data_IF_810856057390
#
_entry.id   IF_810856057390
#
_cell.length_a   1.000
_cell.length_b   1.000
_cell.length_c   1.000
_cell.angle_alpha   90.00
_cell.angle_beta   90.00
_cell.angle_gamma   90.00
#
_symmetry.space_group_name_H-M   'P 1'
#
loop_
_entity.id
_entity.type
_entity.pdbx_description
1 polymer ?
2 non-polymer ?
3 water ?
#
# COMPACT_ATOMS: atom_id res chain seq x y z
C UNK A 1 -12.74 -1.38 -16.27
N UNK A 2 -12.49 -2.52 -16.91
CA UNK A 2 -12.92 -3.79 -16.32
C UNK A 2 -12.41 -3.99 -14.90
N UNK A 3 -11.17 -3.62 -14.62
CA UNK A 3 -10.64 -3.78 -13.26
C UNK A 3 -11.39 -2.89 -12.28
N UNK A 4 -11.63 -1.64 -12.69
CA UNK A 4 -12.39 -0.69 -11.87
C UNK A 4 -13.78 -1.25 -11.61
N UNK A 5 -14.41 -1.84 -12.62
CA UNK A 5 -15.74 -2.44 -12.44
C UNK A 5 -15.70 -3.55 -11.38
N UNK A 6 -14.71 -4.41 -11.47
CA UNK A 6 -14.56 -5.50 -10.53
C UNK A 6 -14.26 -4.95 -9.13
N UNK A 7 -13.38 -3.96 -9.01
CA UNK A 7 -13.12 -3.28 -7.75
C UNK A 7 -14.40 -2.70 -7.13
N UNK A 8 -15.22 -2.13 -7.98
CA UNK A 8 -16.48 -1.55 -7.55
C UNK A 8 -17.40 -2.63 -6.96
N UNK A 9 -17.48 -3.78 -7.62
CA UNK A 9 -18.34 -4.85 -7.10
C UNK A 9 -17.85 -5.34 -5.75
N UNK A 10 -16.53 -5.41 -5.58
CA UNK A 10 -16.02 -5.87 -4.29
C UNK A 10 -16.32 -4.85 -3.20
N UNK A 11 -16.15 -3.58 -3.57
CA UNK A 11 -16.43 -2.51 -2.61
C UNK A 11 -17.91 -2.51 -2.21
N UNK A 12 -18.78 -2.73 -3.17
CA UNK A 12 -20.23 -2.70 -2.91
C UNK A 12 -20.57 -3.89 -2.03
N UNK A 13 -19.90 -5.02 -2.29
CA UNK A 13 -20.12 -6.22 -1.49
C UNK A 13 -19.77 -5.92 -0.04
N UNK A 14 -18.62 -5.29 0.16
CA UNK A 14 -18.15 -4.94 1.50
C UNK A 14 -19.13 -3.98 2.16
N UNK A 15 -19.57 -2.98 1.40
CA UNK A 15 -20.49 -1.99 2.00
C UNK A 15 -21.79 -2.66 2.43
N UNK A 16 -22.26 -3.66 1.67
CA UNK A 16 -23.55 -4.26 2.04
C UNK A 16 -23.37 -5.21 3.23
N UNK A 17 -22.21 -5.85 3.32
CA UNK A 17 -21.92 -6.68 4.49
C UNK A 17 -21.80 -5.80 5.72
N UNK A 18 -21.15 -4.66 5.55
CA UNK A 18 -21.03 -3.71 6.67
C UNK A 18 -22.41 -3.21 7.07
N UNK A 19 -23.26 -2.91 6.09
CA UNK A 19 -24.59 -2.38 6.47
C UNK A 19 -25.41 -3.43 7.19
N UNK A 20 -25.28 -4.69 6.81
CA UNK A 20 -26.05 -5.75 7.48
C UNK A 20 -25.63 -5.82 8.94
N UNK A 21 -24.34 -5.75 9.23
CA UNK A 21 -23.87 -5.72 10.61
C UNK A 21 -24.37 -4.44 11.29
N UNK A 22 -24.32 -3.32 10.58
CA UNK A 22 -24.69 -2.03 11.17
C UNK A 22 -26.16 -2.07 11.54
N UNK A 23 -26.96 -2.70 10.67
CA UNK A 23 -28.40 -2.77 11.02
C UNK A 23 -28.64 -3.69 12.19
N UNK A 24 -27.84 -4.76 12.33
CA UNK A 24 -28.09 -5.60 13.52
C UNK A 24 -27.69 -4.85 14.78
N UNK A 25 -26.68 -3.97 14.72
CA UNK A 25 -26.29 -3.16 15.88
C UNK A 25 -27.19 -1.95 16.12
N UNK A 26 -28.09 -1.66 15.20
CA UNK A 26 -29.03 -0.57 15.29
C UNK A 26 -30.24 -0.87 16.19
N UNK A 27 -30.78 0.16 16.83
C UNK B 1 -21.25 0.76 14.61
N UNK B 2 -20.87 1.88 15.22
CA UNK B 2 -19.46 2.10 15.54
C UNK B 2 -18.57 1.48 14.46
N UNK B 3 -17.96 0.35 14.67
CA UNK B 3 -17.07 -0.27 13.69
C UNK B 3 -17.78 -0.54 12.37
N UNK B 4 -18.95 -1.17 12.43
CA UNK B 4 -19.65 -1.44 11.18
C UNK B 4 -19.99 -0.17 10.43
N UNK B 5 -20.37 0.91 11.12
CA UNK B 5 -20.73 2.13 10.40
C UNK B 5 -19.52 2.78 9.72
N UNK B 6 -18.35 2.75 10.36
CA UNK B 6 -17.18 3.35 9.73
C UNK B 6 -16.74 2.48 8.56
N UNK B 7 -16.84 1.17 8.71
CA UNK B 7 -16.54 0.25 7.61
C UNK B 7 -17.52 0.44 6.46
N UNK B 8 -18.82 0.59 6.70
CA UNK B 8 -19.75 0.82 5.59
C UNK B 8 -19.44 2.11 4.84
N UNK B 9 -19.08 3.16 5.56
CA UNK B 9 -18.75 4.45 4.97
C UNK B 9 -17.50 4.39 4.10
N UNK B 10 -16.47 3.73 4.63
CA UNK B 10 -15.24 3.54 3.88
C UNK B 10 -15.47 2.73 2.61
N UNK B 11 -16.21 1.62 2.71
CA UNK B 11 -16.53 0.78 1.57
C UNK B 11 -17.31 1.56 0.53
N UNK B 12 -18.28 2.37 0.96
CA UNK B 12 -19.00 3.19 -0.02
C UNK B 12 -18.09 4.18 -0.73
N UNK B 13 -17.16 4.77 0.00
CA UNK B 13 -16.25 5.74 -0.62
C UNK B 13 -15.41 5.02 -1.68
N UNK B 14 -14.91 3.86 -1.26
CA UNK B 14 -14.13 3.08 -2.23
C UNK B 14 -14.93 2.73 -3.46
N UNK B 15 -16.21 2.33 -3.27
CA UNK B 15 -17.00 1.94 -4.43
C UNK B 15 -17.23 3.13 -5.35
N UNK B 16 -17.39 4.31 -4.74
CA UNK B 16 -17.58 5.50 -5.55
C UNK B 16 -16.27 5.80 -6.32
N UNK B 17 -15.14 5.48 -5.70
CA UNK B 17 -13.89 5.87 -6.36
C UNK B 17 -13.67 4.94 -7.57
N UNK B 18 -14.04 3.68 -7.35
CA UNK B 18 -13.94 2.66 -8.40
C UNK B 18 -14.87 3.03 -9.54
N UNK B 19 -16.10 3.41 -9.19
CA UNK B 19 -17.06 3.79 -10.20
C UNK B 19 -16.61 4.98 -11.04
N UNK B 20 -16.00 5.96 -10.37
CA UNK B 20 -15.47 7.12 -11.10
C UNK B 20 -14.42 6.67 -12.13
N UNK B 21 -13.58 5.76 -11.64
CA UNK B 21 -12.48 5.25 -12.49
C UNK B 21 -13.01 4.48 -13.67
N UNK B 22 -14.05 3.68 -13.41
CA UNK B 22 -14.71 2.97 -14.50
C UNK B 22 -15.23 3.97 -15.52
N UNK B 23 -15.82 5.08 -15.04
CA UNK B 23 -16.41 6.00 -16.04
C UNK B 23 -15.30 6.73 -16.79
N UNK B 24 -14.21 7.05 -16.15
CA UNK B 24 -13.11 7.78 -16.76
C UNK B 24 -12.39 6.94 -17.82
N UNK B 25 -12.22 5.66 -17.48
CA UNK B 25 -11.51 4.73 -18.35
C UNK B 25 -12.26 4.43 -19.64
N UNK B 26 -13.58 4.44 -19.58
CA UNK B 26 -14.46 4.23 -20.72
C UNK B 26 -14.36 5.35 -21.75
N UNK B 27 -13.92 6.53 -21.37
C UNK C 1 1.94 -1.77 -14.98
N UNK C 2 1.00 -1.41 -15.86
CA UNK C 2 -0.10 -0.50 -15.58
C UNK C 2 -1.00 -1.03 -14.46
N UNK C 3 -1.37 -2.29 -14.52
CA UNK C 3 -2.15 -2.88 -13.44
C UNK C 3 -1.45 -2.73 -12.11
N UNK C 4 -0.18 -3.10 -12.00
CA UNK C 4 0.51 -3.01 -10.71
C UNK C 4 0.61 -1.57 -10.23
N UNK C 5 0.86 -0.64 -11.14
CA UNK C 5 1.00 0.77 -10.81
C UNK C 5 -0.30 1.36 -10.24
N UNK C 6 -1.40 1.04 -10.92
CA UNK C 6 -2.72 1.46 -10.44
C UNK C 6 -3.03 0.89 -9.06
N UNK C 7 -2.68 -0.36 -8.84
CA UNK C 7 -2.91 -0.95 -7.50
C UNK C 7 -2.01 -0.29 -6.47
N UNK C 8 -0.73 -0.02 -6.82
CA UNK C 8 0.13 0.68 -5.87
C UNK C 8 -0.41 2.07 -5.51
N UNK C 9 -0.90 2.83 -6.46
CA UNK C 9 -1.47 4.15 -6.24
C UNK C 9 -2.72 4.09 -5.33
N UNK C 10 -3.60 3.13 -5.59
CA UNK C 10 -4.82 3.00 -4.78
C UNK C 10 -4.48 2.65 -3.35
N UNK C 11 -3.59 1.69 -3.16
CA UNK C 11 -3.11 1.25 -1.85
C UNK C 11 -2.41 2.38 -1.12
N UNK C 12 -1.59 3.19 -1.82
CA UNK C 12 -0.98 4.33 -1.13
C UNK C 12 -2.03 5.35 -0.71
N UNK C 13 -3.05 5.57 -1.50
CA UNK C 13 -4.13 6.50 -1.12
C UNK C 13 -4.86 5.96 0.10
N UNK C 14 -5.21 4.68 0.08
CA UNK C 14 -5.85 4.04 1.23
C UNK C 14 -4.96 4.20 2.47
N UNK C 15 -3.64 3.98 2.36
CA UNK C 15 -2.77 4.13 3.53
C UNK C 15 -2.77 5.55 4.09
N UNK C 16 -2.69 6.55 3.20
CA UNK C 16 -2.70 7.94 3.62
C UNK C 16 -4.00 8.28 4.37
N UNK C 17 -5.10 7.81 3.81
CA UNK C 17 -6.43 8.05 4.38
C UNK C 17 -6.56 7.40 5.76
N UNK C 18 -6.07 6.18 5.91
CA UNK C 18 -6.04 5.56 7.24
C UNK C 18 -5.15 6.28 8.21
N UNK C 19 -3.93 6.67 7.77
CA UNK C 19 -3.06 7.44 8.64
C UNK C 19 -3.74 8.73 9.15
N UNK C 20 -4.47 9.41 8.27
CA UNK C 20 -5.10 10.68 8.61
C UNK C 20 -6.20 10.45 9.65
N UNK C 21 -6.91 9.35 9.43
CA UNK C 21 -7.97 8.96 10.37
C UNK C 21 -7.34 8.62 11.71
N UNK C 22 -6.26 7.85 11.69
CA UNK C 22 -5.57 7.51 12.93
C UNK C 22 -5.16 8.77 13.68
N UNK C 23 -4.68 9.78 12.95
CA UNK C 23 -4.17 10.98 13.61
C UNK C 23 -5.34 11.81 14.13
N UNK C 24 -6.46 11.77 13.43
CA UNK C 24 -7.66 12.47 13.87
C UNK C 24 -8.26 11.81 15.12
N UNK C 25 -8.26 10.50 15.16
CA UNK C 25 -8.87 9.74 16.26
C UNK C 25 -8.07 9.90 17.53
N UNK C 26 -6.80 10.26 17.39
CA UNK C 26 -5.91 10.57 18.49
C UNK C 26 -6.25 11.91 19.13
N UNK C 27 -5.76 12.15 20.35
C UNK D 1 -6.64 3.54 16.00
N UNK D 2 -7.22 2.50 16.60
CA UNK D 2 -6.69 1.14 16.47
C UNK D 2 -7.03 0.55 15.10
N UNK D 3 -8.28 0.72 14.69
CA UNK D 3 -8.71 0.14 13.42
C UNK D 3 -8.05 0.89 12.25
N UNK D 4 -7.88 2.19 12.42
CA UNK D 4 -7.24 3.02 11.41
C UNK D 4 -5.81 2.52 11.20
N UNK D 5 -5.17 2.23 12.31
CA UNK D 5 -3.79 1.78 12.32
C UNK D 5 -3.71 0.43 11.59
N UNK D 6 -4.69 -0.41 11.86
CA UNK D 6 -4.70 -1.73 11.23
C UNK D 6 -4.90 -1.58 9.72
N UNK D 7 -5.83 -0.70 9.34
CA UNK D 7 -6.10 -0.52 7.93
C UNK D 7 -4.84 0.03 7.23
N UNK D 8 -4.16 0.95 7.92
CA UNK D 8 -2.98 1.58 7.30
C UNK D 8 -1.89 0.54 7.07
N UNK D 9 -1.72 -0.34 8.04
CA UNK D 9 -0.72 -1.40 7.93
C UNK D 9 -1.05 -2.31 6.75
N UNK D 10 -2.32 -2.67 6.64
CA UNK D 10 -2.74 -3.49 5.49
C UNK D 10 -2.51 -2.77 4.17
N UNK D 11 -2.94 -1.51 4.09
CA UNK D 11 -2.72 -0.79 2.82
C UNK D 11 -1.23 -0.65 2.50
N UNK D 12 -0.42 -0.40 3.52
CA UNK D 12 1.02 -0.31 3.30
C UNK D 12 1.58 -1.62 2.75
N UNK D 13 1.16 -2.77 3.30
CA UNK D 13 1.61 -4.05 2.76
C UNK D 13 1.20 -4.18 1.30
N UNK D 14 -0.04 -3.90 0.94
CA UNK D 14 -0.51 -4.01 -0.45
C UNK D 14 0.27 -3.05 -1.35
N UNK D 15 0.56 -1.86 -0.84
CA UNK D 15 1.32 -0.91 -1.65
C UNK D 15 2.73 -1.42 -1.92
N UNK D 16 3.36 -2.04 -0.92
CA UNK D 16 4.73 -2.54 -1.14
C UNK D 16 4.74 -3.70 -2.11
N UNK D 17 3.71 -4.54 -1.95
CA UNK D 17 3.58 -5.69 -2.82
C UNK D 17 3.38 -5.20 -4.26
N UNK D 18 2.48 -4.24 -4.44
CA UNK D 18 2.19 -3.71 -5.75
C UNK D 18 3.46 -3.11 -6.36
N UNK D 19 4.21 -2.42 -5.51
CA UNK D 19 5.45 -1.76 -5.95
C UNK D 19 6.47 -2.78 -6.45
N UNK D 20 6.62 -3.90 -5.74
CA UNK D 20 7.60 -4.89 -6.19
C UNK D 20 7.15 -5.48 -7.53
N UNK D 21 5.85 -5.73 -7.66
CA UNK D 21 5.33 -6.20 -8.94
C UNK D 21 5.63 -5.19 -10.05
N UNK D 22 5.38 -3.90 -9.80
CA UNK D 22 5.62 -2.85 -10.77
C UNK D 22 7.10 -2.80 -11.13
N UNK D 23 7.93 -2.92 -10.11
CA UNK D 23 9.38 -2.91 -10.41
C UNK D 23 9.78 -4.13 -11.21
N UNK D 24 9.14 -5.27 -10.96
CA UNK D 24 9.48 -6.47 -11.71
C UNK D 24 9.11 -6.27 -13.18
N UNK D 25 8.06 -5.49 -13.43
CA UNK D 25 7.63 -5.26 -14.80
C UNK D 25 8.33 -4.09 -15.47
N UNK D 26 9.20 -3.40 -14.73
CA UNK D 26 9.87 -2.19 -15.18
C UNK D 26 10.94 -2.40 -16.25
N UNK D 27 11.56 -3.56 -16.34
C UNK E 1 11.59 -14.81 0.37
N UNK E 2 12.03 -13.59 0.06
CA UNK E 2 11.64 -12.36 0.75
C UNK E 2 10.14 -12.06 0.64
N UNK E 3 9.58 -12.25 -0.54
CA UNK E 3 8.18 -12.06 -0.85
C UNK E 3 7.32 -12.98 0.02
N UNK E 4 7.73 -14.25 0.05
CA UNK E 4 7.01 -15.29 0.77
C UNK E 4 7.02 -14.94 2.26
N UNK E 5 8.18 -14.57 2.78
CA UNK E 5 8.30 -14.20 4.19
C UNK E 5 7.38 -13.06 4.56
N UNK E 6 7.35 -12.02 3.72
CA UNK E 6 6.43 -10.90 4.04
C UNK E 6 4.97 -11.31 3.95
N UNK E 7 4.58 -12.14 3.00
CA UNK E 7 3.23 -12.65 2.84
C UNK E 7 2.83 -13.45 4.09
N UNK E 8 3.73 -14.29 4.56
CA UNK E 8 3.46 -15.08 5.77
C UNK E 8 3.22 -14.18 6.97
N UNK E 9 4.07 -13.17 7.16
CA UNK E 9 3.90 -12.20 8.24
C UNK E 9 2.56 -11.48 8.10
N UNK E 10 2.24 -11.05 6.89
CA UNK E 10 0.97 -10.38 6.62
C UNK E 10 -0.20 -11.28 7.02
N UNK E 11 -0.14 -12.53 6.60
CA UNK E 11 -1.21 -13.48 6.90
C UNK E 11 -1.32 -13.78 8.39
N UNK E 12 -0.17 -13.88 9.06
CA UNK E 12 -0.21 -14.13 10.52
C UNK E 12 -0.91 -12.97 11.23
N UNK E 13 -0.57 -11.76 10.79
CA UNK E 13 -1.21 -10.58 11.38
C UNK E 13 -2.71 -10.63 11.14
N UNK E 14 -3.11 -11.00 9.93
CA UNK E 14 -4.52 -11.13 9.60
C UNK E 14 -5.22 -12.20 10.43
N UNK E 15 -4.54 -13.34 10.60
CA UNK E 15 -5.14 -14.42 11.39
C UNK E 15 -5.32 -13.95 12.83
N UNK E 16 -4.34 -13.19 13.33
CA UNK E 16 -4.43 -12.75 14.73
C UNK E 16 -5.65 -11.84 14.88
N UNK E 17 -5.82 -10.94 13.92
CA UNK E 17 -6.98 -10.03 13.98
C UNK E 17 -8.29 -10.82 13.92
N UNK E 18 -8.38 -11.79 13.00
CA UNK E 18 -9.60 -12.55 12.84
C UNK E 18 -9.89 -13.39 14.09
N UNK E 19 -8.82 -13.92 14.67
CA UNK E 19 -8.96 -14.77 15.84
C UNK E 19 -9.54 -13.95 16.99
N UNK E 20 -9.07 -12.72 17.11
CA UNK E 20 -9.58 -11.83 18.16
C UNK E 20 -11.08 -11.61 17.95
N UNK E 21 -11.45 -11.35 16.71
CA UNK E 21 -12.85 -11.13 16.35
C UNK E 21 -13.67 -12.37 16.67
N UNK E 22 -13.17 -13.53 16.25
CA UNK E 22 -13.80 -14.83 16.49
C UNK E 22 -14.00 -15.06 17.98
N UNK E 23 -12.99 -14.66 18.75
CA UNK E 23 -13.08 -14.90 20.18
C UNK E 23 -14.15 -13.98 20.78
N UNK E 24 -14.21 -12.74 20.32
CA UNK E 24 -15.26 -11.85 20.79
C UNK E 24 -16.64 -12.41 20.48
N UNK E 25 -16.76 -13.23 19.44
CA UNK E 25 -18.09 -13.72 19.06
C UNK E 25 -18.39 -15.08 19.67
N UNK E 26 -17.37 -15.64 20.32
CA UNK E 26 -17.56 -16.95 20.94
C UNK E 26 -18.14 -16.77 22.34
N UNK E 27 -18.82 -17.81 22.82
C UNK F 1 -18.91 -16.93 13.17
N UNK F 2 -19.75 -17.50 12.31
CA UNK F 2 -19.25 -18.15 11.10
C UNK F 2 -18.43 -17.16 10.28
N UNK F 3 -18.81 -15.88 10.16
CA UNK F 3 -17.98 -14.97 9.36
C UNK F 3 -16.56 -14.87 9.90
N UNK F 4 -16.42 -14.56 11.19
CA UNK F 4 -15.10 -14.38 11.77
C UNK F 4 -14.30 -15.68 11.73
N UNK F 5 -15.01 -16.79 11.96
CA UNK F 5 -14.35 -18.09 11.97
C UNK F 5 -13.81 -18.44 10.59
N UNK F 6 -14.58 -18.14 9.53
CA UNK F 6 -14.17 -18.40 8.14
C UNK F 6 -12.96 -17.53 7.81
N UNK F 7 -13.03 -16.27 8.19
CA UNK F 7 -11.94 -15.33 7.99
C UNK F 7 -10.69 -15.84 8.69
N UNK F 8 -10.83 -16.32 9.93
CA UNK F 8 -9.67 -16.85 10.64
C UNK F 8 -9.07 -18.04 9.91
N UNK F 9 -9.91 -18.97 9.47
CA UNK F 9 -9.45 -20.16 8.76
C UNK F 9 -8.72 -19.78 7.46
N UNK F 10 -9.31 -18.80 6.78
CA UNK F 10 -8.72 -18.35 5.50
C UNK F 10 -7.36 -17.71 5.73
N UNK F 11 -7.25 -16.86 6.76
CA UNK F 11 -5.96 -16.24 7.05
C UNK F 11 -4.93 -17.30 7.43
N UNK F 12 -5.32 -18.28 8.27
CA UNK F 12 -4.38 -19.32 8.69
C UNK F 12 -3.93 -20.18 7.51
N UNK F 13 -4.86 -20.48 6.61
CA UNK F 13 -4.52 -21.20 5.38
C UNK F 13 -3.45 -20.41 4.61
N UNK F 14 -3.70 -19.13 4.40
CA UNK F 14 -2.76 -18.30 3.65
C UNK F 14 -1.39 -18.27 4.33
N UNK F 15 -1.35 -18.16 5.66
CA UNK F 15 -0.11 -18.18 6.40
C UNK F 15 0.62 -19.49 6.20
N UNK F 16 -0.11 -20.61 6.20
CA UNK F 16 0.56 -21.91 6.05
C UNK F 16 1.18 -22.00 4.66
N UNK F 17 0.40 -21.59 3.66
CA UNK F 17 0.90 -21.62 2.27
C UNK F 17 2.11 -20.73 2.06
N UNK F 18 2.09 -19.54 2.65
CA UNK F 18 3.22 -18.62 2.50
C UNK F 18 4.44 -19.18 3.19
N UNK F 19 4.25 -19.80 4.35
CA UNK F 19 5.37 -20.40 5.08
C UNK F 19 6.03 -21.56 4.33
N UNK F 20 5.20 -22.42 3.76
CA UNK F 20 5.68 -23.51 2.92
C UNK F 20 6.48 -22.95 1.75
N UNK F 21 6.00 -21.85 1.18
CA UNK F 21 6.68 -21.21 0.04
C UNK F 21 7.99 -20.60 0.49
N UNK F 22 7.96 -19.95 1.66
CA UNK F 22 9.21 -19.39 2.20
C UNK F 22 10.21 -20.51 2.45
N UNK F 23 9.72 -21.67 2.92
CA UNK F 23 10.67 -22.74 3.17
C UNK F 23 11.22 -23.31 1.86
N UNK F 24 10.35 -23.42 0.87
CA UNK F 24 10.81 -24.02 -0.39
C UNK F 24 11.87 -23.13 -1.05
N UNK F 25 11.68 -21.82 -0.98
CA UNK F 25 12.56 -20.88 -1.65
C UNK F 25 13.90 -20.82 -0.96
N UNK F 26 14.10 -21.49 0.17
CA UNK F 26 15.47 -21.56 0.67
C UNK F 26 16.34 -22.37 -0.30
N UNK F 27 15.73 -23.22 -1.11
C UNK G 1 4.06 -20.13 -16.21
N UNK G 2 5.11 -20.75 -15.66
CA UNK G 2 4.96 -21.67 -14.53
C UNK G 2 4.17 -20.98 -13.42
N UNK G 3 4.59 -19.81 -12.95
CA UNK G 3 3.88 -19.11 -11.89
C UNK G 3 2.44 -18.80 -12.22
N UNK G 4 2.22 -18.16 -13.38
CA UNK G 4 0.83 -17.84 -13.74
C UNK G 4 -0.01 -19.09 -13.88
N UNK G 5 0.56 -20.14 -14.51
CA UNK G 5 -0.20 -21.37 -14.65
C UNK G 5 -0.55 -21.93 -13.28
N UNK G 6 0.34 -21.80 -12.33
CA UNK G 6 0.08 -22.38 -11.01
C UNK G 6 -0.98 -21.56 -10.28
N UNK G 7 -0.90 -20.25 -10.39
CA UNK G 7 -1.90 -19.36 -9.83
C UNK G 7 -3.26 -19.66 -10.47
N UNK G 8 -3.33 -19.79 -11.80
CA UNK G 8 -4.59 -20.17 -12.43
C UNK G 8 -5.20 -21.45 -11.86
N UNK G 9 -4.40 -22.50 -11.69
CA UNK G 9 -4.82 -23.79 -11.18
C UNK G 9 -5.41 -23.65 -9.76
N UNK G 10 -4.67 -22.95 -8.94
CA UNK G 10 -5.03 -22.72 -7.55
C UNK G 10 -6.35 -21.92 -7.48
N UNK G 11 -6.49 -20.88 -8.29
CA UNK G 11 -7.74 -20.11 -8.30
C UNK G 11 -8.90 -20.95 -8.79
N UNK G 12 -8.65 -21.79 -9.82
CA UNK G 12 -9.74 -22.68 -10.22
C UNK G 12 -10.14 -23.65 -9.11
N UNK G 13 -9.17 -24.17 -8.36
CA UNK G 13 -9.45 -25.09 -7.25
C UNK G 13 -10.31 -24.41 -6.21
N UNK G 14 -9.91 -23.21 -5.88
CA UNK G 14 -10.64 -22.33 -4.95
C UNK G 14 -12.05 -22.08 -5.44
N UNK G 15 -12.21 -21.71 -6.71
CA UNK G 15 -13.57 -21.51 -7.21
C UNK G 15 -14.43 -22.77 -7.10
N UNK G 16 -13.90 -23.94 -7.46
CA UNK G 16 -14.70 -25.16 -7.34
C UNK G 16 -15.09 -25.46 -5.89
N UNK G 17 -14.17 -25.18 -4.96
CA UNK G 17 -14.47 -25.38 -3.54
C UNK G 17 -15.58 -24.44 -3.07
N UNK G 18 -15.47 -23.19 -3.48
CA UNK G 18 -16.50 -22.21 -3.15
C UNK G 18 -17.83 -22.59 -3.76
N UNK G 19 -17.84 -23.04 -5.03
CA UNK G 19 -19.07 -23.49 -5.66
C UNK G 19 -19.66 -24.68 -4.90
N UNK G 20 -18.81 -25.63 -4.52
CA UNK G 20 -19.34 -26.80 -3.82
C UNK G 20 -19.99 -26.36 -2.52
N UNK G 21 -19.34 -25.40 -1.85
CA UNK G 21 -19.92 -24.88 -0.61
C UNK G 21 -21.25 -24.17 -0.84
N UNK G 22 -21.33 -23.32 -1.85
CA UNK G 22 -22.53 -22.62 -2.24
C UNK G 22 -23.68 -23.58 -2.50
N UNK G 23 -23.37 -24.73 -3.12
CA UNK G 23 -24.41 -25.70 -3.42
C UNK G 23 -24.81 -26.47 -2.16
N UNK G 24 -23.85 -26.71 -1.28
CA UNK G 24 -24.17 -27.44 -0.05
C UNK G 24 -25.09 -26.60 0.83
N UNK G 25 -24.83 -25.29 0.89
CA UNK G 25 -25.59 -24.40 1.76
C UNK G 25 -27.04 -24.23 1.35
N UNK G 26 -27.35 -24.33 0.06
CA UNK G 26 -28.71 -24.12 -0.39
C UNK G 26 -29.47 -25.45 -0.42
N UNK G 27 -30.74 -25.42 -0.82
C UNK H 1 -24.12 -18.38 -0.17
N UNK H 2 -24.57 -17.21 0.25
CA UNK H 2 -24.20 -15.94 -0.38
C UNK H 2 -22.70 -15.68 -0.26
N UNK H 3 -22.09 -15.89 0.89
CA UNK H 3 -20.67 -15.66 1.03
C UNK H 3 -19.91 -16.60 0.10
N UNK H 4 -20.33 -17.86 0.02
CA UNK H 4 -19.60 -18.78 -0.87
C UNK H 4 -19.74 -18.34 -2.32
N UNK H 5 -20.92 -17.88 -2.71
CA UNK H 5 -21.10 -17.37 -4.06
C UNK H 5 -20.18 -16.17 -4.32
N UNK H 6 -20.09 -15.23 -3.37
CA UNK H 6 -19.15 -14.13 -3.58
C UNK H 6 -17.71 -14.62 -3.67
N UNK H 7 -17.32 -15.57 -2.79
CA UNK H 7 -15.97 -16.10 -2.86
C UNK H 7 -15.67 -16.77 -4.21
N UNK H 8 -16.66 -17.49 -4.73
CA UNK H 8 -16.51 -18.11 -6.05
C UNK H 8 -16.22 -17.08 -7.13
N UNK H 9 -16.93 -15.97 -7.10
CA UNK H 9 -16.76 -14.88 -8.06
C UNK H 9 -15.36 -14.29 -7.98
N UNK H 10 -14.90 -14.06 -6.76
CA UNK H 10 -13.53 -13.55 -6.57
C UNK H 10 -12.51 -14.54 -7.10
N UNK H 11 -12.71 -15.83 -6.85
CA UNK H 11 -11.75 -16.85 -7.30
C UNK H 11 -11.78 -16.96 -8.82
N UNK H 12 -12.96 -16.86 -9.40
CA UNK H 12 -13.09 -16.89 -10.86
C UNK H 12 -12.35 -15.70 -11.47
N UNK H 13 -12.46 -14.54 -10.85
CA UNK H 13 -11.78 -13.34 -11.36
C UNK H 13 -10.28 -13.57 -11.30
N UNK H 14 -9.81 -14.15 -10.18
CA UNK H 14 -8.39 -14.43 -10.03
C UNK H 14 -7.92 -15.41 -11.11
N UNK H 15 -8.75 -16.42 -11.38
CA UNK H 15 -8.36 -17.44 -12.35
C UNK H 15 -8.27 -16.80 -13.74
N UNK H 16 -9.19 -15.91 -14.09
CA UNK H 16 -9.16 -15.31 -15.42
C UNK H 16 -7.93 -14.42 -15.54
N UNK H 17 -7.64 -13.73 -14.44
CA UNK H 17 -6.49 -12.83 -14.43
C UNK H 17 -5.19 -13.61 -14.66
N UNK H 18 -5.08 -14.74 -13.99
CA UNK H 18 -3.90 -15.59 -14.12
C UNK H 18 -3.85 -16.19 -15.52
N UNK H 19 -5.03 -16.55 -16.03
CA UNK H 19 -5.05 -17.13 -17.39
C UNK H 19 -4.55 -16.13 -18.42
N UNK H 20 -4.93 -14.88 -18.30
CA UNK H 20 -4.48 -13.79 -19.15
C UNK H 20 -2.96 -13.70 -19.19
N UNK H 21 -2.38 -13.70 -17.99
CA UNK H 21 -0.93 -13.70 -17.84
C UNK H 21 -0.29 -14.94 -18.47
N UNK H 22 -0.90 -16.10 -18.22
CA UNK H 22 -0.38 -17.36 -18.73
C UNK H 22 -0.35 -17.35 -20.25
N UNK H 23 -1.43 -16.82 -20.83
CA UNK H 23 -1.50 -16.76 -22.29
C UNK H 23 -0.48 -15.80 -22.87
N UNK H 24 -0.30 -14.64 -22.23
CA UNK H 24 0.67 -13.69 -22.75
C UNK H 24 2.07 -14.30 -22.64
N UNK H 25 2.34 -15.04 -21.58
CA UNK H 25 3.63 -15.68 -21.37
C UNK H 25 3.83 -16.90 -22.25
N UNK H 26 2.74 -17.39 -22.83
CA UNK H 26 2.85 -18.45 -23.83
C UNK H 26 3.25 -17.83 -25.17
N UNK H 27 2.96 -16.56 -25.41
C UNK I 1 19.34 0.87 -8.54
N UNK I 2 20.47 0.31 -8.12
CA UNK I 2 20.77 0.02 -6.72
C UNK I 2 20.78 1.27 -5.85
N UNK I 3 21.49 2.31 -6.26
CA UNK I 3 21.58 3.55 -5.49
C UNK I 3 20.21 4.17 -5.34
N UNK I 4 19.41 4.14 -6.41
CA UNK I 4 18.09 4.77 -6.29
C UNK I 4 17.23 3.94 -5.31
N UNK I 5 17.31 2.63 -5.45
CA UNK I 5 16.63 1.67 -4.58
C UNK I 5 17.02 1.94 -3.12
N UNK I 6 18.33 2.13 -2.88
CA UNK I 6 18.87 2.37 -1.55
C UNK I 6 18.33 3.67 -0.98
N UNK I 7 18.38 4.71 -1.80
CA UNK I 7 17.85 6.01 -1.41
C UNK I 7 16.37 5.89 -1.07
N UNK I 8 15.63 5.13 -1.87
CA UNK I 8 14.21 4.99 -1.58
C UNK I 8 14.00 4.34 -0.21
N UNK I 9 14.73 3.27 0.09
CA UNK I 9 14.61 2.62 1.40
C UNK I 9 15.02 3.53 2.55
N UNK I 10 16.09 4.31 2.39
CA UNK I 10 16.45 5.28 3.41
C UNK I 10 15.36 6.31 3.62
N UNK I 11 14.73 6.79 2.55
CA UNK I 11 13.69 7.79 2.67
C UNK I 11 12.48 7.14 3.35
N UNK I 12 12.19 5.88 3.02
CA UNK I 12 11.03 5.25 3.69
C UNK I 12 11.30 5.07 5.18
N UNK I 13 12.53 4.77 5.55
CA UNK I 13 12.89 4.61 6.96
C UNK I 13 12.65 5.94 7.68
N UNK I 14 13.12 7.01 7.06
CA UNK I 14 12.96 8.34 7.61
C UNK I 14 11.48 8.70 7.78
N UNK I 15 10.70 8.32 6.77
CA UNK I 15 9.29 8.63 6.75
C UNK I 15 8.56 7.91 7.88
N UNK I 16 8.95 6.65 8.08
CA UNK I 16 8.26 5.90 9.13
C UNK I 16 8.64 6.46 10.49
N UNK I 17 9.88 6.86 10.67
CA UNK I 17 10.30 7.50 11.93
C UNK I 17 9.56 8.81 12.19
N UNK I 18 9.46 9.68 11.19
CA UNK I 18 8.72 10.93 11.29
C UNK I 18 7.23 10.71 11.54
N UNK I 19 6.64 9.68 10.94
CA UNK I 19 5.21 9.41 11.10
C UNK I 19 4.91 8.94 12.52
N UNK I 20 5.84 8.16 13.08
CA UNK I 20 5.83 7.75 14.48
C UNK I 20 5.75 8.95 15.42
N UNK I 21 6.60 9.93 15.18
CA UNK I 21 6.65 11.17 15.93
C UNK I 21 5.38 11.99 15.70
N UNK I 22 4.97 12.09 14.45
CA UNK I 22 3.75 12.80 14.08
C UNK I 22 2.54 12.21 14.81
N UNK I 23 2.47 10.89 14.84
CA UNK I 23 1.33 10.25 15.49
C UNK I 23 1.35 10.48 17.00
N UNK I 24 2.54 10.42 17.56
CA UNK I 24 2.71 10.58 19.01
C UNK I 24 2.29 12.00 19.39
N UNK I 25 2.62 12.98 18.57
CA UNK I 25 2.30 14.39 18.85
C UNK I 25 0.85 14.74 18.57
N UNK I 26 0.17 13.98 17.72
CA UNK I 26 -1.20 14.21 17.31
C UNK I 26 -2.27 13.78 18.33
N UNK I 27 -2.00 12.77 19.13
C UNK J 1 3.86 18.88 13.94
N UNK J 2 3.76 20.16 13.64
CA UNK J 2 4.08 20.73 12.33
C UNK J 2 5.47 20.29 11.85
N UNK J 3 6.45 20.30 12.74
CA UNK J 3 7.81 19.91 12.43
C UNK J 3 7.83 18.43 12.04
N UNK J 4 7.26 17.57 12.89
CA UNK J 4 7.23 16.15 12.54
C UNK J 4 6.40 15.89 11.28
N UNK J 5 5.28 16.55 11.09
CA UNK J 5 4.48 16.37 9.88
C UNK J 5 5.24 16.83 8.64
N UNK J 6 5.93 17.95 8.78
CA UNK J 6 6.75 18.46 7.67
C UNK J 6 7.84 17.48 7.32
N UNK J 7 8.49 16.97 8.36
CA UNK J 7 9.58 16.00 8.15
C UNK J 7 9.01 14.78 7.44
N UNK J 8 7.79 14.40 7.84
CA UNK J 8 7.16 13.23 7.24
C UNK J 8 6.90 13.42 5.74
N UNK J 9 6.34 14.60 5.45
CA UNK J 9 6.02 14.94 4.07
C UNK J 9 7.31 15.01 3.24
N UNK J 10 8.36 15.62 3.72
CA UNK J 10 9.62 15.68 2.95
C UNK J 10 10.21 14.30 2.69
N UNK J 11 10.18 13.44 3.69
CA UNK J 11 10.67 12.07 3.52
C UNK J 11 9.84 11.27 2.52
N UNK J 12 8.51 11.42 2.54
CA UNK J 12 7.65 10.73 1.60
C UNK J 12 7.93 11.22 0.17
N UNK J 13 8.21 12.52 0.08
CA UNK J 13 8.51 13.13 -1.21
C UNK J 13 9.83 12.51 -1.74
N UNK J 14 10.83 12.46 -0.89
CA UNK J 14 12.13 11.86 -1.23
C UNK J 14 11.92 10.40 -1.63
N UNK J 15 11.08 9.66 -0.88
CA UNK J 15 10.85 8.27 -1.25
C UNK J 15 10.20 8.09 -2.62
N UNK J 16 9.22 8.94 -2.97
CA UNK J 16 8.56 8.85 -4.27
C UNK J 16 9.54 9.20 -5.41
N UNK J 17 10.35 10.22 -5.16
CA UNK J 17 11.33 10.61 -6.18
C UNK J 17 12.33 9.48 -6.41
N UNK J 18 12.83 8.87 -5.34
CA UNK J 18 13.77 7.75 -5.52
C UNK J 18 13.10 6.55 -6.16
N UNK J 19 11.84 6.24 -5.83
CA UNK J 19 11.12 5.15 -6.46
C UNK J 19 10.97 5.32 -7.97
N UNK J 20 10.63 6.52 -8.39
CA UNK J 20 10.46 6.77 -9.83
C UNK J 20 11.82 6.62 -10.52
N UNK J 21 12.91 7.03 -9.84
CA UNK J 21 14.24 6.88 -10.43
C UNK J 21 14.59 5.40 -10.48
N UNK J 22 14.26 4.68 -9.41
CA UNK J 22 14.52 3.25 -9.42
C UNK J 22 13.82 2.57 -10.60
N UNK J 23 12.55 2.96 -10.76
CA UNK J 23 11.79 2.35 -11.85
C UNK J 23 12.38 2.74 -13.21
N UNK J 24 12.77 4.01 -13.35
CA UNK J 24 13.31 4.48 -14.62
C UNK J 24 14.57 3.68 -14.96
N UNK J 25 15.40 3.48 -13.95
CA UNK J 25 16.70 2.84 -14.11
C UNK J 25 16.56 1.37 -14.44
N UNK J 26 15.33 0.83 -14.42
CA UNK J 26 15.32 -0.58 -14.85
C UNK J 26 15.34 -0.63 -16.37
N UNK J 27 16.11 -1.53 -16.99
C UNK K 1 26.17 16.57 -14.97
N UNK K 2 25.26 15.74 -15.46
CA UNK K 2 23.85 15.81 -15.08
C UNK K 2 23.69 15.49 -13.59
N UNK K 3 24.46 14.55 -13.07
CA UNK K 3 24.40 14.17 -11.67
C UNK K 3 24.79 15.40 -10.85
N UNK K 4 25.94 15.98 -11.18
CA UNK K 4 26.34 17.16 -10.40
C UNK K 4 25.36 18.32 -10.59
N UNK K 5 24.84 18.51 -11.80
CA UNK K 5 23.93 19.63 -12.04
C UNK K 5 22.64 19.48 -11.26
N UNK K 6 22.16 18.24 -11.16
CA UNK K 6 20.90 18.08 -10.39
C UNK K 6 21.15 18.26 -8.90
N UNK K 7 22.29 17.78 -8.43
CA UNK K 7 22.64 17.94 -7.01
C UNK K 7 22.81 19.41 -6.68
N UNK K 8 23.46 20.14 -7.59
CA UNK K 8 23.56 21.58 -7.38
C UNK K 8 22.19 22.24 -7.31
N UNK K 9 21.26 21.86 -8.16
CA UNK K 9 19.93 22.50 -8.17
C UNK K 9 19.18 22.13 -6.90
N UNK K 10 19.31 20.89 -6.46
CA UNK K 10 18.69 20.48 -5.20
C UNK K 10 19.20 21.27 -4.02
N UNK K 11 20.51 21.38 -3.85
CA UNK K 11 21.12 22.18 -2.81
C UNK K 11 20.66 23.64 -2.87
N UNK K 12 20.56 24.24 -4.06
CA UNK K 12 20.11 25.62 -4.14
C UNK K 12 18.65 25.74 -3.65
N UNK K 13 17.81 24.81 -4.07
CA UNK K 13 16.42 24.75 -3.63
C UNK K 13 16.37 24.70 -2.09
N UNK K 14 17.13 23.79 -1.50
CA UNK K 14 17.27 23.69 -0.06
C UNK K 14 17.72 25.01 0.57
N UNK K 15 18.74 25.64 -0.01
CA UNK K 15 19.24 26.90 0.54
C UNK K 15 18.19 27.99 0.49
N UNK K 16 17.39 28.02 -0.56
CA UNK K 16 16.34 29.03 -0.72
C UNK K 16 15.26 28.86 0.36
N UNK K 17 14.94 27.60 0.59
CA UNK K 17 13.87 27.29 1.55
C UNK K 17 14.31 27.61 2.98
N UNK K 18 15.55 27.25 3.30
CA UNK K 18 16.12 27.56 4.60
C UNK K 18 16.21 29.06 4.80
N UNK K 19 16.62 29.82 3.78
CA UNK K 19 16.69 31.28 3.88
C UNK K 19 15.31 31.87 4.13
N UNK K 20 14.33 31.38 3.38
CA UNK K 20 12.95 31.82 3.60
C UNK K 20 12.49 31.58 5.04
N UNK K 21 12.80 30.41 5.55
CA UNK K 21 12.50 30.05 6.93
C UNK K 21 13.23 30.98 7.89
N UNK K 22 14.51 31.22 7.66
CA UNK K 22 15.29 32.09 8.53
C UNK K 22 14.69 33.50 8.62
N UNK K 23 14.24 34.00 7.47
CA UNK K 23 13.58 35.30 7.43
C UNK K 23 12.23 35.26 8.16
N UNK K 24 11.48 34.17 8.02
CA UNK K 24 10.15 34.15 8.65
C UNK K 24 10.30 34.10 10.17
N UNK K 25 11.30 33.36 10.60
CA UNK K 25 11.55 33.14 12.02
C UNK K 25 12.07 34.40 12.69
N UNK K 26 12.27 35.49 11.96
CA UNK K 26 12.56 36.76 12.63
C UNK K 26 11.29 37.32 13.30
N UNK K 27 10.11 36.83 12.89
C UNK L 1 17.55 30.73 13.36
N UNK L 2 18.28 30.52 14.45
CA UNK L 2 19.58 29.88 14.52
C UNK L 2 19.60 28.56 13.77
N UNK L 3 18.58 27.73 13.95
CA UNK L 3 18.54 26.47 13.21
C UNK L 3 18.37 26.71 11.73
N UNK L 4 17.47 27.64 11.39
CA UNK L 4 17.25 27.88 9.95
C UNK L 4 18.54 28.39 9.31
N UNK L 5 19.19 29.28 10.03
CA UNK L 5 20.44 29.90 9.60
C UNK L 5 21.51 28.83 9.36
N UNK L 6 21.62 27.90 10.30
CA UNK L 6 22.62 26.84 10.12
C UNK L 6 22.27 25.96 8.92
N UNK L 7 20.98 25.68 8.75
CA UNK L 7 20.49 24.90 7.63
C UNK L 7 20.84 25.57 6.30
N UNK L 8 20.63 26.87 6.23
CA UNK L 8 20.95 27.69 5.06
C UNK L 8 22.45 27.62 4.75
N UNK L 9 23.26 27.75 5.79
CA UNK L 9 24.72 27.71 5.63
C UNK L 9 25.16 26.36 5.08
N UNK L 10 24.63 25.30 5.65
CA UNK L 10 24.93 23.95 5.18
C UNK L 10 24.48 23.79 3.74
N UNK L 11 23.30 24.27 3.34
CA UNK L 11 22.82 24.01 1.98
C UNK L 11 23.61 24.82 0.96
N UNK L 12 24.00 26.03 1.35
CA UNK L 12 24.83 26.88 0.52
C UNK L 12 26.18 26.20 0.27
N UNK L 13 26.68 25.59 1.33
CA UNK L 13 27.98 24.92 1.23
C UNK L 13 27.89 23.76 0.26
N UNK L 14 26.81 22.99 0.44
CA UNK L 14 26.60 21.86 -0.48
C UNK L 14 26.46 22.36 -1.92
N UNK L 15 25.75 23.46 -2.12
CA UNK L 15 25.53 23.95 -3.48
C UNK L 15 26.85 24.37 -4.12
N UNK L 16 27.69 24.99 -3.30
CA UNK L 16 29.02 25.44 -3.76
C UNK L 16 29.86 24.23 -4.14
N UNK L 17 29.86 23.22 -3.27
CA UNK L 17 30.65 22.02 -3.58
C UNK L 17 30.12 21.34 -4.82
N UNK L 18 28.80 21.28 -4.97
CA UNK L 18 28.25 20.64 -6.17
C UNK L 18 28.58 21.46 -7.43
N UNK L 19 28.59 22.77 -7.25
CA UNK L 19 28.84 23.68 -8.34
C UNK L 19 30.28 23.47 -8.84
N UNK L 20 31.19 23.28 -7.91
CA UNK L 20 32.59 23.02 -8.28
C UNK L 20 32.70 21.75 -9.12
N UNK L 21 32.01 20.69 -8.70
CA UNK L 21 31.98 19.43 -9.45
C UNK L 21 31.37 19.61 -10.83
N UNK L 22 30.24 20.31 -10.89
CA UNK L 22 29.54 20.55 -12.15
C UNK L 22 30.46 21.28 -13.11
N UNK L 23 31.20 22.26 -12.58
CA UNK L 23 32.05 23.08 -13.46
C UNK L 23 33.21 22.24 -13.98
N UNK L 24 33.71 21.36 -13.10
CA UNK L 24 34.83 20.51 -13.49
C UNK L 24 34.37 19.62 -14.64
N UNK L 25 33.14 19.13 -14.51
CA UNK L 25 32.64 18.19 -15.50
C UNK L 25 32.22 18.90 -16.77
N UNK L 26 31.93 20.20 -16.70
CA UNK L 26 31.50 20.93 -17.87
C UNK L 26 32.72 21.29 -18.74
N UNK L 27 33.89 21.23 -18.12
X LIG M 1 -22.07 -10.95 -4.77
X LIG M 1 -23.45 -10.39 -5.13
X LIG M 1 -23.50 -8.87 -4.99
X LIG M 1 -22.29 -8.23 -5.65
X LIG M 1 -21.08 -8.81 -5.16
X LIG M 1 -21.00 -10.19 -5.56
X LIG M 1 -24.70 -8.47 -5.68
X LIG M 1 -19.69 -10.64 -5.21
X LIG M 1 -18.72 -9.82 -5.88
X LIG M 1 -17.33 -10.30 -5.48
X LIG M 1 -16.85 -9.81 -4.12
X LIG M 1 -15.96 -10.88 -3.51
X LIG M 1 -15.40 -10.47 -2.15
X LIG M 1 -14.05 -11.14 -1.89
X LIG M 1 -14.26 -12.53 -1.30
X LIG M 1 -15.69 -12.60 -0.71
X LIG M 1 -15.84 -13.81 0.22
X LIG M 1 -16.71 -13.43 1.41
X LIG M 1 -22.12 -12.32 -5.13
X LIG M 1 -24.44 -11.01 -4.30
X LIG M 1 -22.29 -6.74 -5.30
X LIG M 1 -21.05 -6.11 -5.66
X LIG M 1 -25.80 -8.48 -4.74
X LIG N 1 -10.02 7.33 -9.45
X LIG N 1 -10.07 7.70 -10.93
X LIG N 1 -8.69 7.72 -11.56
X LIG N 1 -7.65 7.08 -10.68
X LIG N 1 -8.04 5.95 -9.93
X LIG N 1 -9.33 5.98 -9.35
X LIG N 1 -8.71 7.11 -12.86
X LIG N 1 -9.34 5.41 -8.04
X LIG N 1 -9.32 3.98 -8.15
X LIG N 1 -9.33 3.37 -6.76
X LIG N 1 -10.54 2.45 -6.55
X LIG N 1 -10.12 1.16 -5.87
X LIG N 1 -11.15 0.58 -4.90
X LIG N 1 -10.72 -0.84 -4.53
X LIG N 1 -11.72 -1.53 -3.61
X LIG N 1 -11.21 -2.90 -3.16
X LIG N 1 -10.22 -3.48 -4.17
X LIG N 1 -10.31 -5.01 -4.22
X LIG N 1 -11.30 7.34 -8.83
X LIG N 1 -10.81 8.86 -11.25
X LIG N 1 -6.84 8.10 -9.90
X LIG N 1 -7.11 9.40 -10.43
X LIG O 1 -9.47 7.87 -4.28
X LIG O 1 -9.02 8.70 -5.49
X LIG O 1 -7.54 8.40 -5.74
X LIG O 1 -7.39 6.91 -5.98
X LIG O 1 -7.72 6.24 -4.76
X LIG O 1 -9.11 6.41 -4.41
X LIG O 1 -7.03 9.13 -6.87
X LIG O 1 -9.36 5.64 -3.21
X LIG O 1 -8.95 4.29 -3.46
X LIG O 1 -9.19 3.38 -2.26
X LIG O 1 -8.73 1.95 -2.55
X LIG O 1 -8.67 1.09 -1.29
X LIG O 1 -8.83 -0.40 -1.56
X LIG O 1 -10.86 8.08 -4.00
X LIG O 1 -9.19 10.09 -5.22
X LIG O 1 -5.92 6.63 -6.32
X LIG O 1 -5.86 5.48 -7.16
X LIG P 1 -1.54 -3.92 14.36
X LIG P 1 -2.56 -4.45 13.35
X LIG P 1 -1.94 -5.60 12.53
X LIG P 1 -3.02 -6.57 12.04
X LIG P 1 -4.18 -5.82 11.37
X LIG P 1 -4.38 -6.32 9.94
X LIG P 1 -5.81 -6.87 9.75
X LIG P 1 -6.25 -6.73 8.29
X LIG P 1 -6.66 -8.09 7.72
X LIG Q 1 -8.54 -5.52 12.62
X LIG Q 1 -8.70 -4.10 12.08
X LIG Q 1 -9.40 -4.08 10.71
X LIG Q 1 -8.38 -4.07 9.57
X LIG Q 1 -8.96 -3.42 8.31
X LIG Q 1 -8.21 -3.87 7.06
X LIG Q 1 -8.92 -3.38 5.78
X LIG R 1 1.03 -5.75 9.39
X LIG R 1 -0.30 -5.78 8.66
X LIG R 1 -0.26 -6.68 7.42
X LIG R 1 -1.61 -7.35 7.17
X LIG R 1 -2.03 -7.21 5.71
X LIG R 1 -3.01 -8.30 5.28
X LIG R 1 -3.64 -7.95 3.93
X LIG S 1 -15.90 -22.15 6.65
X LIG S 1 -14.80 -22.28 5.60
X LIG S 1 -13.83 -21.09 5.66
X LIG S 1 -12.54 -21.41 4.92
X LIG S 1 -12.02 -20.19 4.14
X LIG S 1 -10.77 -20.59 3.36
X LIG T 1 -14.99 -23.05 1.01
X LIG T 1 -14.08 -21.83 1.07
X LIG T 1 -13.30 -21.63 -0.24
X LIG T 1 -13.06 -20.14 -0.50
X LIG T 1 -11.80 -19.90 -1.33
X LIG T 1 -11.93 -18.62 -2.14
X LIG T 1 -10.79 -17.63 -1.87
X LIG T 1 -10.94 -16.39 -2.77
X LIG T 1 -10.88 -15.09 -1.97
X LIG U 1 -17.61 -13.53 -12.81
X LIG U 1 -17.10 -14.88 -13.29
X LIG U 1 -15.89 -14.72 -14.23
X LIG U 1 -14.87 -13.80 -13.58
X LIG U 1 -15.48 -12.54 -13.26
X LIG U 1 -16.44 -12.76 -12.17
X LIG U 1 -15.35 -16.04 -14.44
X LIG U 1 -16.89 -11.44 -11.80
X LIG U 1 -15.97 -10.80 -10.93
X LIG U 1 -16.72 -10.34 -9.67
X LIG U 1 -15.91 -9.32 -8.87
X LIG U 1 -14.52 -9.82 -8.52
X LIG U 1 -13.88 -8.94 -7.44
X LIG U 1 -12.58 -9.55 -6.94
X LIG U 1 -11.62 -8.43 -6.52
X LIG U 1 -11.64 -7.31 -7.55
X LIG U 1 -10.24 -6.96 -8.05
X LIG U 1 -10.14 -5.52 -8.55
X LIG U 1 -18.66 -13.77 -11.87
X LIG U 1 -18.17 -15.53 -14.00
X LIG U 1 -13.72 -13.54 -14.56
X LIG U 1 -14.15 -12.51 -15.48
X LIG U 1 -16.01 -17.34 -16.38
X LIG U 1 -15.90 -18.65 -15.63
X LIG U 1 -14.45 -19.15 -15.53
X LIG U 1 -13.55 -18.00 -15.06
X LIG U 1 -13.72 -16.87 -15.91
X LIG U 1 -15.04 -16.29 -15.81
X LIG U 1 -14.35 -20.18 -14.53
X LIG U 1 -17.34 -16.80 -16.31
X LIG U 1 -16.78 -19.63 -16.15
X LIG U 1 -12.10 -18.46 -15.01
X LIG U 1 -11.85 -19.54 -15.91
X LIG V 1 20.46 -4.51 -0.40
X LIG V 1 20.95 -4.40 -1.85
X LIG V 1 19.95 -3.59 -2.67
X LIG V 1 19.82 -2.22 -2.00
X LIG V 1 19.30 -2.40 -0.67
X LIG V 1 20.16 -3.14 0.20
X LIG V 1 20.39 -3.48 -4.02
X LIG V 1 19.48 -3.33 1.46
X LIG V 1 19.67 -2.23 2.34
X LIG V 1 19.17 -0.94 1.71
X LIG V 1 19.19 0.23 2.68
X LIG V 1 20.31 1.21 2.31
X LIG V 1 20.16 2.56 3.01
X LIG V 1 21.48 3.34 2.95
X LIG V 1 21.34 4.64 2.15
X LIG V 1 22.53 4.84 1.21
X LIG V 1 22.55 6.26 0.64
X LIG V 1 21.50 6.41 -0.47
X LIG V 1 21.44 -5.18 0.39
X LIG V 1 21.11 -5.70 -2.43
X LIG V 1 18.77 -1.45 -2.80
X LIG V 1 17.68 -2.36 -3.03
X LIG W 1 26.86 6.65 -6.61
X LIG W 1 27.96 6.29 -7.61
X LIG W 1 28.58 7.56 -8.21
X LIG W 1 28.93 8.54 -7.11
X LIG W 1 27.81 8.80 -6.25
X LIG W 1 27.45 7.60 -5.56
X LIG W 1 29.77 7.21 -8.94
X LIG W 1 26.47 7.85 -4.54
X LIG W 1 26.37 5.48 -5.95
X LIG W 1 27.43 5.45 -8.64
X LIG W 1 29.42 9.85 -7.74
X LIG W 1 28.36 10.46 -8.48
X LIG X 1 9.56 19.07 -2.19
X LIG X 1 8.12 19.60 -2.21
X LIG X 1 7.15 18.53 -1.72
X LIG X 1 7.64 17.98 -0.38
X LIG X 1 8.93 17.39 -0.57
X LIG X 1 9.88 18.43 -0.85
X LIG X 1 5.83 19.08 -1.53
X LIG X 1 11.23 17.94 -0.86
X LIG X 1 11.96 18.56 0.22
X LIG X 1 13.40 18.06 0.22
X LIG X 1 13.64 17.00 1.28
X LIG X 1 14.44 15.81 0.73
X LIG X 1 15.21 15.10 1.85
X LIG X 1 16.52 14.50 1.35
X LIG X 1 10.46 20.18 -2.38
X LIG X 1 7.78 19.98 -3.55
X LIG X 1 6.63 16.96 0.15
X LIG X 1 6.50 17.09 1.56
X LIG Y 1 12.51 19.50 -4.16
X LIG Y 1 11.72 19.87 -5.42
X LIG Y 1 12.47 20.98 -6.19
X LIG Y 1 13.89 20.48 -6.41
X LIG Y 1 14.56 20.32 -5.16
X LIG Y 1 14.00 19.24 -4.39
X LIG Y 1 11.81 21.24 -7.42
X LIG Y 1 14.60 19.31 -3.09
X LIG Y 1 15.72 18.44 -2.88
X LIG Y 1 16.43 18.91 -1.61
X LIG Y 1 17.60 18.01 -1.23
X LIG Y 1 18.19 18.46 0.11
X LIG Y 1 11.93 18.37 -3.50
X LIG Y 1 10.42 20.36 -5.08
X LIG Y 1 14.64 21.52 -7.27
X LIG Y 1 15.64 20.81 -8.01
X LIG Z 1 20.85 11.56 -10.29
X LIG Z 1 20.18 12.49 -9.28
X LIG Z 1 21.19 13.00 -8.25
X LIG Z 1 20.45 13.31 -6.94
X LIG Z 1 21.16 14.37 -6.09
X LIG Z 1 20.21 14.96 -5.06
X LIG Z 1 20.13 14.10 -3.80
X LIG AA 1 9.86 24.37 5.48
X LIG AA 1 10.85 25.52 5.74
X LIG AA 1 12.12 24.97 6.38
X LIG AA 1 13.07 24.39 5.30
X LIG AA 1 14.21 23.61 5.95
X LIG AA 1 15.13 22.99 4.89
X LIG AA 1 16.55 22.85 5.41
X LIG AA 1 17.42 22.04 4.43
X LIG AA 1 18.90 22.17 4.75
X LIG AA 1 19.65 20.85 4.66
X LIG BA 1 33.78 17.92 -5.27
X LIG BA 1 32.69 17.82 -4.21
X LIG BA 1 31.40 17.20 -4.75
X LIG BA 1 30.35 17.03 -3.65
X LIG BA 1 28.98 17.57 -4.09
X LIG BA 1 27.86 17.14 -3.15
X LIG BA 1 26.49 17.64 -3.63
X LIG BA 1 25.38 17.33 -2.62
X LIG BA 1 24.14 18.18 -2.83
X LIG BA 1 22.92 17.64 -2.09
#
# INVERSE_FOLDING_TARGET
XAXAEAAEKAAKYAAEAAEKAAKAXAX
XAXAEAAEKAAKYAAEAAEKAAKAXAX
XAXAEAAEKAAKYAAEAAEKAAKAXAX
XAXAEAAEKAAKYAAEAAEKAAKAXAX
XAXAEAAEKAAKYAAEAAEKAAKAXAX
XAXAEAAEKAAKYAAEAAEKAAKAXAX
XAXAEAAEKAAKYAAEAAEKAAKAXAX
XAXAEAAEKAAKYAAEAAEKAAKAXAX
XAXAEAAEKAAKYAAEAAEKAAKAXAX
XAXAEAAEKAAKYAAEAAEKAAKAXAX
XAXAEAAEKAAKYAAEAAEKAAKAXAX
XAXAEAAEKAAKYAAEAAEKAAKAXAX
DMU C1 C2 C3 C4 O5 C6 O7 O16 C18 C19 C22 C25 C28 C31 C34 C37 C40 C43 O49 O55 C57 O61 C10
DMU C1 C2 C3 C4 O5 C6 O7 O16 C18 C19 C22 C25 C28 C31 C34 C37 C40 C43 O49 O55 C57 O61
DMU C1 C2 C3 C4 O5 C6 O7 O16 C18 C19 C22 C25 C28 O49 O55 C57 O61
DMU C19 C22 C25 C28 C31 C34 C37 C40 C43
DMU C22 C25 C28 C31 C34 C37 C40
DMU C18 C19 C22 C25 C28 C31 C34
DMU C19 C22 C25 C28 C31 C34
DMU C19 C22 C25 C28 C31 C34 C37 C40 C43
DMU C1 C2 C3 C4 O5 C6 O7 O16 C18 C19 C22 C25 C28 C31 C34 C37 C40 C43 O49 O55 C57 O61 C5 C7 C8 C9 O1 C10 O2 O3 O4 C11 O6
DMU C1 C2 C3 C4 O5 C6 O7 O16 C18 C19 C22 C25 C28 C31 C34 C37 C40 C43 O49 O55 C57 O61
DMU C1 C2 C3 C4 O5 C6 O7 O16 O49 O55 C57 O61
DMU C1 C2 C3 C4 O5 C6 O7 O16 C18 C19 C22 C25 C28 C31 O49 O55 C57 O61
DMU C1 C2 C3 C4 O5 C6 O7 O16 C18 C19 C22 C25 O49 O55 C57 O61
DMU C25 C28 C31 C34 C37 C40 C43
DMU C18 C19 C22 C25 C28 C31 C34 C37 C40 C43
DMU C18 C19 C22 C25 C28 C31 C34 C37 C40 C43
#
